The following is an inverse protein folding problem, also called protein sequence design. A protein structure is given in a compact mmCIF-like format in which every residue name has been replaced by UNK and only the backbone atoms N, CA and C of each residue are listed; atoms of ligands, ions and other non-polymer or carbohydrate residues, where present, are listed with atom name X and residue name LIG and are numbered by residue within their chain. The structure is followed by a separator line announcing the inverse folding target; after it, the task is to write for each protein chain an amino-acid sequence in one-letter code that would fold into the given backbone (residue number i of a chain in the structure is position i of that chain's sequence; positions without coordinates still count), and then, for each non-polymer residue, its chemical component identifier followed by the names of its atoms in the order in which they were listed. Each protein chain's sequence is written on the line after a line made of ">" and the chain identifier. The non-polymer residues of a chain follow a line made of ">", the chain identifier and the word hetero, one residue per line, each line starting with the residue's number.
data_IF_027042639218
#
_entry.id   IF_027042639218
#
_cell.length_a   1.000
_cell.length_b   1.000
_cell.length_c   1.000
_cell.angle_alpha   90.00
_cell.angle_beta   90.00
_cell.angle_gamma   90.00
#
_symmetry.space_group_name_H-M   'P 1'
#
loop_
_entity.id
_entity.type
_entity.pdbx_description
1 polymer ?
#
# COMPACT_ATOMS: atom_id res chain seq x y z
N UNK A 1 6.26 -12.81 -17.49
CA UNK A 1 5.36 -11.92 -16.49
C UNK A 1 4.03 -12.03 -17.37
N UNK A 2 3.16 -12.18 -16.64
CA UNK A 2 1.51 -11.90 -17.25
C UNK A 2 1.24 -10.57 -17.66
N UNK A 3 0.83 -10.42 -18.93
CA UNK A 3 0.53 -8.75 -19.45
C UNK A 3 -0.27 -8.07 -18.79
N UNK A 4 -1.11 -9.00 -18.05
CA UNK A 4 -2.54 -8.51 -17.36
C UNK A 4 -2.03 -7.83 -15.91
N UNK A 5 -0.97 -7.53 -15.03
CA UNK A 5 -0.44 -6.73 -14.40
C UNK A 5 0.81 -5.89 -15.04
N UNK A 6 0.24 -5.76 -16.31
CA UNK A 6 0.86 -4.19 -16.55
C UNK A 6 -0.11 -2.76 -16.07
N UNK A 7 0.80 -1.92 -15.53
CA UNK A 7 -0.31 -0.96 -14.66
C UNK A 7 -0.62 -0.08 -16.62
N UNK A 8 -0.42 0.41 -17.63
CA UNK A 8 -0.70 0.75 -18.46
C UNK A 8 -2.26 0.21 -19.02
N UNK A 9 -2.38 -1.53 -19.09
CA UNK A 9 -3.24 -1.83 -19.53
C UNK A 9 -4.53 -2.19 -18.12
N UNK A 10 -4.11 -1.61 -17.04
CA UNK A 10 -4.87 -2.06 -16.26
C UNK A 10 -5.14 -0.63 -15.50
N UNK A 11 -4.53 0.34 -15.66
CA UNK A 11 -5.01 2.01 -15.89
C UNK A 11 -6.13 2.72 -16.78
N UNK A 12 -5.66 2.04 -18.20
CA UNK A 12 -6.83 2.08 -19.12
C UNK A 12 -8.33 1.65 -19.43
N UNK A 13 -8.85 0.78 -17.98
CA UNK A 13 -9.81 0.75 -17.30
C UNK A 13 -10.45 1.66 -16.46
N UNK A 14 -11.93 2.12 -16.93
CA UNK A 14 -12.20 3.53 -16.38
C UNK A 14 -13.11 3.20 -15.39
N UNK A 15 -12.90 1.84 -14.92
CA UNK A 15 -13.71 1.39 -13.37
C UNK A 15 -12.88 1.16 -12.60
N UNK A 16 -12.50 1.75 -11.60
CA UNK A 16 -11.42 1.27 -10.35
C UNK A 16 -11.65 0.10 -9.69
N UNK A 17 -12.73 -0.65 -9.34
CA UNK A 17 -13.56 -1.42 -9.23
C UNK A 17 -12.94 -2.94 -9.86
N UNK A 18 -13.31 -2.80 -11.32
CA UNK A 18 -12.92 -3.87 -11.95
C UNK A 18 -11.04 -3.89 -12.35
N UNK A 19 -10.59 -2.40 -12.36
CA UNK A 19 -9.21 -2.69 -12.51
C UNK A 19 -8.80 -3.51 -11.19
N UNK A 20 -8.99 -3.84 -10.46
CA UNK A 20 -8.40 -3.76 -9.28
C UNK A 20 -8.58 -5.02 -9.08
N UNK A 21 -10.02 -5.76 -9.21
CA UNK A 21 -10.48 -7.35 -9.07
C UNK A 21 -9.72 -8.07 -10.29
N UNK A 22 -9.31 -7.12 -11.08
CA UNK A 22 -8.53 -8.27 -12.55
C UNK A 22 -7.14 -8.38 -12.02
N UNK A 23 -6.93 -7.00 -11.12
CA UNK A 23 -5.47 -7.03 -10.39
C UNK A 23 -5.34 -8.25 -9.90
N UNK A 24 -5.96 -8.11 -8.88
CA UNK A 24 -5.82 -9.84 -7.54
C UNK A 24 -6.22 -11.15 -8.05
N UNK A 25 -7.23 -11.47 -9.37
CA UNK A 25 -7.38 -12.02 -9.65
C UNK A 25 -6.59 -12.81 -10.59
N UNK A 26 -5.26 -11.76 -11.20
CA UNK A 26 -4.39 -12.29 -11.96
C UNK A 26 -3.02 -12.30 -11.16
N UNK A 27 -2.94 -11.70 -10.35
CA UNK A 27 -1.50 -11.97 -8.42
C UNK A 27 -2.19 -13.25 -8.19
N UNK A 28 -3.20 -13.54 -7.84
CA UNK A 28 -3.90 -14.82 -7.28
C UNK A 28 -3.51 -16.20 -7.86
N UNK A 29 -3.55 -16.18 -9.53
CA UNK A 29 -3.64 -17.21 -10.41
C UNK A 29 -1.78 -17.12 -10.40
N UNK A 30 -1.26 -16.16 -10.37
CA UNK A 30 0.43 -16.23 -10.60
C UNK A 30 0.74 -17.12 -9.40
N UNK A 31 0.52 -16.67 -7.85
CA UNK A 31 0.88 -17.21 -6.84
C UNK A 31 0.41 -19.22 -6.93
N UNK A 32 -0.77 -19.16 -7.39
CA UNK A 32 -1.30 -20.78 -7.13
C UNK A 32 0.03 -21.42 -8.28
N UNK A 33 0.35 -20.74 -9.48
CA UNK A 33 1.09 -21.43 -10.37
C UNK A 33 2.51 -21.43 -9.79
N UNK A 34 2.51 -20.44 -9.14
CA UNK A 34 4.45 -21.06 -8.43
C UNK A 34 4.43 -21.54 -7.22
N UNK A 35 4.92 -22.55 -7.32
CA UNK A 35 5.14 -24.00 -6.15
C UNK A 35 5.55 -22.91 -4.98
N UNK A 36 5.42 -21.92 -4.54
CA UNK A 36 5.81 -21.18 -3.35
C UNK A 36 4.29 -21.74 -2.68
N UNK A 37 4.48 -22.65 -1.83
CA UNK A 37 3.11 -22.73 -0.82
C UNK A 37 3.13 -21.49 -0.55
N UNK A 38 2.07 -20.13 -0.91
CA UNK A 38 2.13 -18.81 0.37
C UNK A 38 1.48 -18.61 1.33
N UNK A 39 1.52 -18.21 2.52
CA UNK A 39 0.48 -17.58 3.00
C UNK A 39 -0.92 -17.47 2.70
N UNK A 40 -1.68 -17.59 3.19
CA UNK A 40 -3.05 -17.18 2.69
C UNK A 40 -4.20 -17.31 1.70
N UNK A 41 -4.41 -19.05 1.88
CA UNK A 41 -5.27 -19.29 1.99
C UNK A 41 -5.80 -20.71 2.51
N UNK A 42 -6.87 -20.23 3.33
CA UNK A 42 -6.97 -21.19 4.48
C UNK A 42 -6.48 -22.92 3.68
N UNK A 43 -5.60 -22.74 4.64
CA UNK A 43 -4.96 -24.37 4.96
C UNK A 43 -4.85 -24.89 6.15
N UNK A 44 -5.98 -25.69 6.39
CA UNK A 44 -5.79 -26.67 8.01
C UNK A 44 -5.07 -27.25 7.62
N UNK A 45 -4.00 -26.80 8.51
CA UNK A 45 -2.67 -27.97 8.30
C UNK A 45 -2.86 -28.99 9.09
N UNK A 46 -3.06 -30.21 8.84
CA UNK A 46 -3.16 -31.57 9.33
C UNK A 46 -2.10 -31.52 10.40
N UNK A 47 -2.06 -31.50 11.73
CA UNK A 47 -0.88 -31.91 12.43
C UNK A 47 -1.42 -33.13 13.31
N UNK A 48 -0.52 -34.19 13.50
CA UNK A 48 -0.52 -35.31 14.05
C UNK A 48 -0.70 -35.02 15.55
N UNK A 49 -1.89 -35.64 16.37
CA UNK A 49 -2.10 -35.39 17.69
C UNK A 49 -1.59 -36.06 18.24
N UNK A 50 -1.28 -35.24 19.77
CA UNK A 50 -0.09 -34.89 20.51
C UNK A 50 -0.96 -35.64 21.76
N UNK A 51 -0.60 -36.02 22.69
CA UNK A 51 -1.32 -36.31 24.06
C UNK A 51 -1.29 -34.78 25.06
N UNK A 52 -2.65 -34.56 25.49
CA UNK A 52 -2.77 -33.88 25.67
C UNK A 52 -3.68 -32.80 24.83
N UNK A 53 -3.83 -33.06 23.32
CA UNK A 53 -4.42 -32.14 22.55
C UNK A 53 -6.04 -32.12 22.83
N UNK A 54 -6.88 -31.28 22.16
CA UNK A 54 -8.48 -31.60 22.64
C UNK A 54 -8.52 -32.53 21.62
N UNK A 55 -9.41 -33.35 22.31
CA UNK A 55 -9.99 -34.51 21.40
C UNK A 55 -10.87 -33.95 20.08
N UNK A 56 -12.06 -32.85 20.38
CA UNK A 56 -13.20 -32.39 19.98
C UNK A 56 -12.20 -31.54 18.51
N UNK A 57 -11.08 -31.12 18.24
CA UNK A 57 -10.18 -30.97 17.24
C UNK A 57 -9.62 -32.12 16.23
N UNK A 58 -10.39 -33.30 16.36
CA UNK A 58 -9.85 -34.43 16.36
C UNK A 58 -10.63 -34.42 14.80
N UNK A 59 -9.93 -34.20 13.61
CA UNK A 59 -10.51 -34.38 12.45
C UNK A 59 -10.87 -36.53 12.30
N UNK A 60 -12.29 -37.02 12.47
CA UNK A 60 -12.51 -38.07 12.70
C UNK A 60 -12.96 -38.92 10.99
N UNK A 61 -12.68 -38.06 10.06
CA UNK A 61 -12.92 -38.51 8.81
C UNK A 61 -11.36 -39.02 8.47
N UNK A 62 -10.47 -37.79 8.51
CA UNK A 62 -8.89 -38.31 8.21
C UNK A 62 -8.51 -39.54 8.84
N UNK A 63 -8.94 -39.57 9.89
CA UNK A 63 -9.19 -40.88 11.21
C UNK A 63 -9.45 -42.18 10.09
N UNK A 64 -10.95 -42.22 9.96
CA UNK A 64 -11.48 -43.29 9.17
C UNK A 64 -10.51 -43.77 7.84
N UNK A 65 -9.63 -42.68 7.16
CA UNK A 65 -8.87 -43.09 5.57
C UNK A 65 -7.98 -43.37 6.24
N UNK A 66 -6.61 -42.97 7.22
CA UNK A 66 -6.08 -43.06 7.00
C UNK A 66 -5.39 -43.89 8.73
N UNK A 67 -6.05 -44.16 9.47
CA UNK A 67 -6.11 -44.93 10.43
C UNK A 67 -5.01 -43.99 11.46
N UNK A 68 -4.71 -42.79 11.61
CA UNK A 68 -3.86 -42.11 12.27
C UNK A 68 -4.99 -40.79 12.56
N UNK A 69 -4.58 -40.22 13.45
CA UNK A 69 -4.87 -39.44 14.37
C UNK A 69 -4.59 -38.06 13.89
N UNK A 70 -5.39 -36.85 13.74
CA UNK A 70 -5.31 -35.85 12.92
C UNK A 70 -5.84 -34.72 13.74
N UNK A 71 -5.61 -33.42 13.96
CA UNK A 71 -6.03 -32.49 14.85
C UNK A 71 -6.03 -31.58 13.71
N UNK A 72 -7.35 -30.64 12.99
CA UNK A 72 -7.33 -29.62 12.21
C UNK A 72 -7.41 -28.38 13.37
N UNK A 73 -5.81 -28.04 12.68
CA UNK A 73 -5.59 -26.59 13.24
C UNK A 73 -6.02 -25.63 12.21
N UNK A 74 -7.24 -25.02 12.94
CA UNK A 74 -8.16 -23.91 12.53
C UNK A 74 -7.18 -22.82 12.70
N UNK A 75 -6.69 -22.04 11.47
CA UNK A 75 -6.18 -20.50 11.65
C UNK A 75 -7.59 -19.90 12.09
N UNK A 76 -7.37 -19.36 13.63
CA UNK A 76 -8.44 -18.13 13.73
C UNK A 76 -7.76 -17.40 12.54
N UNK A 77 -8.98 -16.98 11.58
CA UNK A 77 -8.78 -15.79 11.01
C UNK A 77 -9.04 -14.75 11.88
N UNK A 78 -7.57 -13.97 12.72
CA UNK A 78 -7.96 -12.66 13.27
C UNK A 78 -7.89 -11.56 12.13
N UNK A 79 -9.21 -11.36 12.13
CA UNK A 79 -9.40 -9.95 10.81
C UNK A 79 -8.35 -8.78 11.18
N UNK A 80 -7.73 -8.23 11.08
CA UNK A 80 -7.28 -6.73 11.31
C UNK A 80 -7.70 -5.84 10.60
N UNK A 81 -7.67 -4.62 11.19
CA UNK A 81 -8.09 -3.36 10.68
C UNK A 81 -6.64 -3.04 9.58
N UNK A 82 -7.13 -2.67 8.38
CA UNK A 82 -6.21 -1.77 7.20
C UNK A 82 -6.84 -0.45 7.14
N UNK A 83 -5.94 0.36 7.14
CA UNK A 83 -6.42 2.11 6.55
C UNK A 83 -5.41 1.83 5.64
N UNK A 84 -5.72 2.60 4.50
CA UNK A 84 -5.11 2.95 3.38
C UNK A 84 -5.16 4.51 3.85
N UNK A 85 -3.61 5.20 3.60
CA UNK A 85 -3.56 6.55 3.79
C UNK A 85 -3.00 7.13 2.22
N UNK A 86 -3.92 7.98 1.46
CA UNK A 86 -3.03 8.93 0.26
C UNK A 86 -3.07 10.08 0.58
N UNK A 87 -1.92 10.39 0.09
CA UNK A 87 -1.27 11.26 -0.19
C UNK A 87 -2.08 12.36 -1.21
N UNK A 88 -2.39 13.26 -1.33
CA UNK A 88 -3.34 14.20 -2.26
C UNK A 88 -3.07 15.58 -2.66
N UNK A 89 -1.45 15.57 -1.99
CA UNK A 89 -0.76 17.27 -2.26
C UNK A 89 -0.81 17.82 -3.52
N UNK A 90 -0.22 18.47 -4.22
CA UNK A 90 -0.40 18.75 -5.66
C UNK A 90 0.42 18.45 -6.20
N UNK A 91 1.97 18.25 -5.78
CA UNK A 91 2.77 17.21 -6.37
C UNK A 91 2.34 16.00 -6.80
N UNK A 92 1.74 14.86 -5.84
CA UNK A 92 0.42 14.04 -6.62
C UNK A 92 0.10 14.10 -8.16
N UNK A 93 0.00 15.35 -8.56
CA UNK A 93 -0.76 15.07 -9.94
C UNK A 93 0.99 15.10 -10.77
N UNK A 94 2.35 15.14 -10.48
CA UNK A 94 3.09 14.97 -11.21
C UNK A 94 2.83 13.66 -12.33
N UNK A 95 3.27 13.75 -13.55
CA UNK A 95 3.21 12.89 -14.44
C UNK A 95 4.43 12.84 -14.97
N UNK A 96 4.21 11.52 -15.73
CA UNK A 96 4.96 10.60 -17.06
C UNK A 96 4.21 10.17 -17.99
N UNK A 97 4.38 10.36 -18.83
CA UNK A 97 3.17 10.06 -20.13
C UNK A 97 1.77 10.53 -19.58
N UNK A 98 1.00 9.29 -19.69
CA UNK A 98 -0.39 9.54 -19.86
C UNK A 98 -0.58 9.17 -17.71
N UNK A 99 0.31 9.02 -17.39
CA UNK A 99 -0.06 8.43 -15.93
C UNK A 99 0.42 9.51 -15.12
N UNK A 100 -0.65 9.90 -13.75
CA UNK A 100 -0.04 10.70 -12.59
C UNK A 100 0.14 9.74 -11.77
N UNK A 101 1.05 10.74 -10.70
CA UNK A 101 1.36 9.48 -9.29
C UNK A 101 0.15 9.36 -8.32
N UNK A 102 -1.00 9.96 -8.84
CA UNK A 102 -2.35 9.79 -7.93
C UNK A 102 -3.17 8.90 -8.80
N UNK A 103 -2.99 8.67 -9.82
CA UNK A 103 -3.69 7.81 -10.73
C UNK A 103 -3.16 6.55 -10.17
N UNK A 104 -2.05 6.15 -9.85
CA UNK A 104 -1.48 4.98 -9.71
C UNK A 104 -1.58 4.61 -8.41
N UNK A 105 -1.31 5.44 -7.23
CA UNK A 105 -2.20 5.38 -5.96
C UNK A 105 -3.32 5.08 -5.60
N UNK A 106 -4.09 5.57 -6.56
CA UNK A 106 -5.80 4.80 -6.57
C UNK A 106 -5.84 3.49 -7.46
N UNK A 107 -5.07 3.09 -8.26
CA UNK A 107 -4.77 2.15 -8.04
C UNK A 107 -4.56 0.86 -7.23
N UNK A 108 -3.05 1.61 -6.90
CA UNK A 108 -2.62 0.14 -5.72
C UNK A 108 -3.72 0.51 -4.77
N UNK A 109 -3.90 2.06 -3.81
CA UNK A 109 -4.90 1.66 -3.04
C UNK A 109 -6.06 0.79 -2.85
N UNK A 110 -6.98 0.51 -4.67
CA UNK A 110 -8.10 0.09 -4.98
C UNK A 110 -7.55 -2.05 -4.87
N UNK A 111 -6.53 -2.06 -5.30
CA UNK A 111 -5.92 -3.07 -5.66
C UNK A 111 -6.05 -3.82 -4.01
N UNK A 112 -4.96 -2.79 -3.43
CA UNK A 112 -4.88 -3.36 -1.94
C UNK A 112 -6.36 -3.39 -0.73
N UNK A 113 -6.98 -2.78 -1.04
CA UNK A 113 -8.40 -2.80 -0.32
C UNK A 113 -9.40 -4.01 -0.50
N UNK A 114 -9.15 -4.43 -1.92
CA UNK A 114 -9.91 -5.63 -2.73
C UNK A 114 -9.14 -6.60 -1.69
N UNK A 115 -7.76 -6.65 -2.03
CA UNK A 115 -7.20 -7.54 -1.44
C UNK A 115 -7.51 -7.94 -0.27
N UNK A 116 -7.53 -6.93 0.64
CA UNK A 116 -7.30 -7.27 2.37
C UNK A 116 -9.15 -7.43 2.67
N UNK A 117 -10.12 -6.81 1.33
CA UNK A 117 -11.66 -7.37 1.56
C UNK A 117 -11.20 -9.08 1.39
N UNK A 118 -10.97 -9.55 0.34
CA UNK A 118 -10.42 -11.28 -0.29
C UNK A 118 -10.11 -11.90 1.23
N UNK A 119 -9.55 -11.28 2.28
CA UNK A 119 -8.90 -11.94 3.41
C UNK A 119 -9.69 -11.33 4.96
N UNK A 120 -11.10 -11.34 4.85
CA UNK A 120 -12.06 -11.12 5.65
C UNK A 120 -11.24 -9.48 6.59
N UNK A 121 -10.25 -8.58 6.09
CA UNK A 121 -10.22 -7.12 6.51
C UNK A 121 -11.08 -6.12 7.04
N UNK A 122 -10.85 -5.67 7.74
CA UNK A 122 -11.90 -4.01 7.95
C UNK A 122 -10.80 -3.36 7.38
N UNK A 123 -11.47 -2.50 6.30
CA UNK A 123 -11.18 -1.43 5.74
C UNK A 123 -11.29 -0.14 5.83
N UNK A 124 -10.26 0.78 5.92
CA UNK A 124 -10.62 2.36 5.90
C UNK A 124 -9.98 2.97 4.93
N UNK A 125 -10.03 4.09 4.61
CA UNK A 125 -9.29 5.08 3.67
C UNK A 125 -9.53 6.60 4.40
N UNK A 126 -8.13 7.12 4.39
CA UNK A 126 -7.96 8.41 5.31
C UNK A 126 -7.06 9.23 3.62
N UNK A 127 -7.23 10.43 3.40
CA UNK A 127 -6.88 11.06 1.95
C UNK A 127 -6.35 12.27 3.26
N UNK A 128 -5.28 13.05 2.65
CA UNK A 128 -4.28 13.74 3.35
C UNK A 128 -4.76 14.85 1.85
N UNK A 129 -4.87 16.60 2.56
CA UNK A 129 -5.33 17.32 1.97
C UNK A 129 -4.88 18.40 2.29
N UNK A 130 -4.49 19.14 1.47
CA UNK A 130 -4.42 20.69 2.36
C UNK A 130 -5.88 21.43 2.97
N UNK A 131 -6.80 21.63 2.39
CA UNK A 131 -8.10 21.60 2.94
C UNK A 131 -8.31 20.73 4.39
N UNK A 132 -7.77 19.34 4.48
CA UNK A 132 -8.06 18.74 5.38
C UNK A 132 -8.34 17.11 5.52
N UNK A 133 -8.22 16.35 6.27
CA UNK A 133 -8.57 14.69 5.94
C UNK A 133 -9.63 14.06 5.52
N UNK A 134 -10.11 13.69 4.56
CA UNK A 134 -11.18 12.85 5.01
C UNK A 134 -10.91 11.89 5.53
N UNK A 135 -11.59 11.09 6.08
CA UNK A 135 -11.47 9.66 6.79
C UNK A 135 -12.62 8.76 6.85
N UNK A 136 -12.29 7.87 6.31
CA UNK A 136 -13.50 6.73 6.29
C UNK A 136 -12.90 5.45 7.41
N UNK A 137 -13.72 5.22 8.63
CA UNK A 137 -13.19 4.03 9.36
C UNK A 137 -13.01 2.63 9.10
N UNK A 138 -12.07 2.13 9.40
CA UNK A 138 -12.53 0.40 8.72
C UNK A 138 -13.95 -0.01 9.33
N UNK A 139 -14.33 -0.30 8.06
CA UNK A 139 -15.17 -1.41 8.32
C UNK A 139 -15.18 -2.65 7.06
N UNK A 140 -15.85 -4.05 7.50
CA UNK A 140 -15.51 -5.02 6.66
C UNK A 140 -17.63 -5.38 6.33
N UNK A 141 -17.37 -4.51 5.36
CA UNK A 141 -19.00 -4.19 4.06
C UNK A 141 -18.72 -4.38 2.72
N UNK A 142 -19.58 -4.96 2.28
CA UNK A 142 -19.12 -4.68 0.51
C UNK A 142 -19.86 -3.62 0.07
N UNK A 143 -20.32 -2.82 0.75
CA UNK A 143 -21.05 -1.69 0.45
C UNK A 143 -20.02 -0.50 0.57
N UNK A 144 -19.36 -0.83 1.86
CA UNK A 144 -18.35 0.10 2.52
C UNK A 144 -17.44 -0.01 1.40
N UNK A 145 -16.80 -1.18 0.64
CA UNK A 145 -15.98 -1.10 -0.51
C UNK A 145 -16.06 -0.70 -1.34
N UNK A 146 -17.51 -0.39 -1.54
CA UNK A 146 -17.91 0.04 -3.14
C UNK A 146 -18.05 2.09 -2.84
N UNK A 147 -17.83 1.78 -1.24
CA UNK A 147 -17.78 3.43 -1.29
C UNK A 147 -16.59 3.87 -1.12
N UNK A 148 -15.55 2.96 -0.69
CA UNK A 148 -13.80 3.21 -0.74
C UNK A 148 -13.49 3.48 -2.44
N UNK A 149 -14.01 2.52 -3.14
CA UNK A 149 -13.44 3.04 -4.40
C UNK A 149 -14.13 4.12 -5.10
N UNK A 150 -15.07 4.38 -4.66
CA UNK A 150 -15.54 5.91 -5.39
C UNK A 150 -15.06 6.81 -4.80
N UNK A 151 -14.67 6.95 -3.05
CA UNK A 151 -13.84 8.09 -2.72
C UNK A 151 -12.61 8.20 -3.77
N UNK A 152 -11.41 6.84 -3.88
CA UNK A 152 -10.66 6.73 -4.23
C UNK A 152 -10.34 7.28 -5.83
N UNK A 153 -11.32 7.61 -6.38
CA UNK A 153 -11.90 8.03 -7.80
C UNK A 153 -12.29 9.60 -7.71
N UNK A 154 -12.73 9.94 -6.66
CA UNK A 154 -12.94 11.30 -6.46
C UNK A 154 -11.85 12.02 -6.07
N UNK A 155 -10.94 11.80 -5.67
CA UNK A 155 -9.11 12.48 -4.69
C UNK A 155 -9.23 13.14 -6.41
N UNK A 156 -8.84 14.69 -5.47
CA UNK A 156 -8.24 15.73 -6.28
C UNK A 156 -7.17 16.12 -5.73
N UNK A 157 -6.27 15.54 -6.30
CA UNK A 157 -4.58 16.26 -5.36
C UNK A 157 -4.68 17.95 -5.70
N UNK A 158 -4.00 18.67 -4.35
CA UNK A 158 -4.21 20.03 -4.46
C UNK A 158 -3.47 20.04 -3.23
N UNK A 159 -2.62 21.93 -3.47
CA UNK A 159 -2.35 22.61 -2.30
C UNK A 159 -1.13 21.44 -1.83
N UNK A 160 -0.25 22.14 -0.68
CA UNK A 160 0.63 21.12 0.17
C UNK A 160 -0.21 19.89 0.77
N UNK A 161 0.68 18.80 1.75
CA UNK A 161 0.56 18.02 2.26
C UNK A 161 -0.08 18.55 3.60
N UNK A 162 -1.02 18.14 4.38
CA UNK A 162 -1.43 18.62 5.33
C UNK A 162 -0.97 18.59 6.98
N UNK A 163 -1.40 19.52 7.46
CA UNK A 163 -0.49 20.30 8.75
C UNK A 163 -1.07 19.48 9.99
N UNK A 164 -0.12 19.07 10.96
CA UNK A 164 -0.09 17.49 11.75
C UNK A 164 -0.90 17.71 12.99
N UNK A 165 -1.89 18.60 12.78
CA UNK A 165 -2.35 19.53 14.10
C UNK A 165 -3.98 18.35 14.33
N UNK A 166 -4.17 17.17 13.71
CA UNK A 166 -5.29 16.71 13.74
C UNK A 166 -5.14 15.06 13.79
N UNK A 167 -3.77 14.91 13.27
CA UNK A 167 -3.79 13.24 13.46
C UNK A 167 -3.94 12.48 14.54
N UNK A 168 -3.84 12.98 15.66
CA UNK A 168 -3.43 11.93 17.03
C UNK A 168 -5.20 11.58 17.10
N UNK A 169 -6.22 12.84 16.96
CA UNK A 169 -7.59 12.53 17.29
C UNK A 169 -8.08 11.49 16.33
N UNK A 170 -7.57 11.23 14.87
CA UNK A 170 -8.47 10.07 13.48
C UNK A 170 -7.84 8.84 14.49
N UNK A 171 -6.74 8.85 15.11
CA UNK A 171 -6.16 7.29 15.56
C UNK A 171 -6.39 6.70 17.02
N UNK A 172 -6.29 7.82 17.57
CA UNK A 172 -6.72 7.43 19.17
C UNK A 172 -8.04 6.73 19.36
N UNK A 173 -9.47 6.51 18.62
CA UNK A 173 -10.10 5.47 19.13
C UNK A 173 -9.59 4.11 19.17
N UNK A 174 -8.28 3.74 18.15
CA UNK A 174 -8.04 2.13 18.10
C UNK A 174 -7.75 1.71 19.31
N UNK A 175 -8.11 0.60 20.26
CA UNK A 175 -7.03 0.12 21.22
C UNK A 175 -6.26 -1.20 21.03
N UNK A 176 -6.79 -1.32 19.07
CA UNK A 176 -5.97 -2.60 18.25
C UNK A 176 -5.25 -2.57 17.49
N UNK A 177 -3.81 -2.98 17.27
CA UNK A 177 -2.77 -2.68 16.35
C UNK A 177 -3.35 -3.16 15.05
N UNK A 178 -3.26 -1.84 14.11
CA UNK A 178 -4.11 -2.23 12.45
C UNK A 178 -2.69 -1.91 11.65
N UNK A 179 -3.06 -1.83 10.74
CA UNK A 179 -1.52 -1.93 9.87
C UNK A 179 -2.24 -0.75 8.51
N UNK A 180 -1.55 0.09 8.86
CA UNK A 180 -1.45 1.60 8.23
C UNK A 180 -0.93 1.31 6.94
N UNK A 181 -1.40 1.86 5.67
CA UNK A 181 -0.35 1.72 4.06
C UNK A 181 -0.58 3.00 3.81
N UNK A 182 0.61 3.36 3.89
CA UNK A 182 0.34 5.15 3.08
C UNK A 182 1.19 4.97 1.89
N UNK A 183 0.39 6.07 0.49
CA UNK A 183 0.57 6.05 -0.73
C UNK A 183 1.23 7.57 -0.86
N UNK A 184 2.50 7.73 -0.93
CA UNK A 184 2.83 9.26 -0.77
C UNK A 184 3.88 9.71 -2.06
N UNK A 185 4.63 10.54 -2.23
CA UNK A 185 5.54 10.91 -3.05
C UNK A 185 6.89 11.30 -1.95
N UNK A 186 6.13 11.38 -0.54
CA UNK A 186 7.14 11.88 0.17
C UNK A 186 7.78 13.89 0.17
N UNK A 187 7.18 14.21 -0.90
CA UNK A 187 7.07 15.61 -0.94
C UNK A 187 6.50 16.15 -0.07
N UNK A 188 7.89 17.13 0.82
CA UNK A 188 7.40 17.69 2.24
C UNK A 188 7.89 18.89 2.34
N UNK A 189 7.76 20.45 2.81
CA UNK A 189 8.48 21.52 3.04
C UNK A 189 9.16 21.37 4.54
N UNK A 190 8.08 20.80 5.34
CA UNK A 190 8.89 21.46 7.27
C UNK A 190 8.45 19.64 8.06
N UNK A 191 8.99 18.41 6.92
CA UNK A 191 8.75 17.03 7.97
C UNK A 191 7.73 16.92 7.77
N UNK A 192 6.32 17.25 7.54
CA UNK A 192 4.88 17.21 7.94
C UNK A 192 5.03 15.59 7.83
N UNK A 193 5.07 15.26 6.41
CA UNK A 193 5.01 13.68 6.68
C UNK A 193 5.71 12.64 7.57
N UNK A 194 6.73 13.18 7.91
CA UNK A 194 7.72 12.57 9.04
C UNK A 194 6.99 12.67 10.57
N UNK A 195 6.52 13.85 10.81
CA UNK A 195 5.81 14.21 11.81
C UNK A 195 4.14 13.32 12.15
N UNK A 196 4.05 12.96 10.79
CA UNK A 196 2.71 12.29 10.68
C UNK A 196 2.74 10.66 10.95
N UNK A 197 4.00 10.30 10.96
CA UNK A 197 4.59 8.59 10.97
C UNK A 197 4.70 8.40 12.54
N UNK A 198 6.03 9.86 12.86
CA UNK A 198 6.46 10.20 14.28
C UNK A 198 4.74 9.72 14.98
N UNK A 199 3.84 9.98 14.94
CA UNK A 199 2.88 9.84 15.31
C UNK A 199 2.20 8.92 15.19
N UNK A 200 2.28 8.21 14.24
CA UNK A 200 1.21 7.37 13.67
C UNK A 200 2.12 5.54 14.85
N UNK A 201 3.27 6.31 14.80
CA UNK A 201 4.35 4.67 15.02
C UNK A 201 4.31 4.79 16.52
N UNK A 202 3.82 5.89 17.57
CA UNK A 202 3.41 6.12 18.84
C UNK A 202 2.17 5.22 19.31
N UNK A 203 1.68 4.91 18.22
CA UNK A 203 0.56 4.04 18.18
C UNK A 203 0.49 2.55 18.47
N UNK A 204 1.93 2.25 17.96
CA UNK A 204 2.33 0.83 17.96
C UNK A 204 1.19 0.37 16.84
N UNK A 205 0.78 0.98 16.01
CA UNK A 205 0.61 0.28 14.42
C UNK A 205 1.62 -0.61 13.74
N UNK A 206 1.26 -1.11 12.65
CA UNK A 206 2.44 -1.65 11.67
C UNK A 206 2.13 -0.93 10.81
N UNK A 207 3.42 -0.03 9.77
CA UNK A 207 3.43 1.06 9.20
C UNK A 207 3.91 0.45 7.95
N UNK A 208 3.61 0.55 6.41
CA UNK A 208 3.88 0.43 5.52
C UNK A 208 4.20 1.69 4.37
N UNK A 209 5.30 2.15 4.03
CA UNK A 209 5.30 3.02 3.46
C UNK A 209 5.57 2.98 1.74
N UNK A 210 4.46 3.36 0.91
CA UNK A 210 4.71 2.97 -0.30
C UNK A 210 5.04 4.35 -1.23
N UNK A 211 6.39 4.77 -1.19
CA UNK A 211 7.14 5.95 -1.84
C UNK A 211 7.23 6.01 -3.77
N UNK A 212 5.49 6.92 -4.03
CA UNK A 212 5.42 6.94 -5.07
C UNK A 212 6.45 7.86 -6.14
N UNK A 213 7.09 7.20 -6.97
CA UNK A 213 7.88 8.44 -8.10
C UNK A 213 7.81 7.55 -9.76
N UNK A 214 8.17 8.61 -10.20
CA UNK A 214 7.65 8.87 -11.95
C UNK A 214 8.92 8.38 -12.20
N UNK A 215 9.20 7.67 -13.49
CA UNK A 215 10.54 7.37 -14.24
C UNK A 215 11.16 8.22 -14.38
N UNK A 216 10.55 9.58 -15.25
CA UNK A 216 11.07 10.48 -15.15
C UNK A 216 11.50 11.62 -14.46
N UNK A 217 11.40 11.59 -12.96
CA UNK A 217 12.33 11.90 -11.89
C UNK A 217 13.23 11.01 -11.52
N UNK A 218 13.08 9.65 -11.52
CA UNK A 218 14.56 8.61 -11.40
C UNK A 218 15.55 8.95 -12.70
N UNK A 219 15.17 9.75 -13.70
CA UNK A 219 16.48 9.22 -14.57
C UNK A 219 16.74 10.96 -15.22
N UNK A 220 15.47 12.22 -14.81
CA UNK A 220 15.66 13.43 -15.59
C UNK A 220 15.84 13.32 -16.77
N UNK A 221 14.67 12.79 -17.60
CA UNK A 221 14.99 12.65 -18.89
C UNK A 221 14.43 13.29 -19.92
N UNK A 222 14.71 14.48 -20.12
CA UNK A 222 13.92 15.86 -20.41
C UNK A 222 14.65 16.32 -21.98
N UNK A 223 14.45 16.12 -22.84
CA UNK A 223 15.11 17.25 -23.79
C UNK A 223 15.55 18.74 -23.72
N UNK A 224 16.32 19.14 -23.99
CA UNK A 224 17.39 20.30 -23.88
C UNK A 224 17.28 21.04 -22.80
N UNK A 225 16.71 22.54 -22.88
CA UNK A 225 16.62 23.24 -21.65
C UNK A 225 15.09 23.06 -21.10
N UNK A 226 14.80 23.04 -20.04
CA UNK A 226 13.39 22.80 -19.45
C UNK A 226 13.15 23.36 -18.28
N UNK A 227 11.83 23.83 -18.32
CA UNK A 227 11.52 24.95 -16.66
C UNK A 227 10.63 23.64 -16.21
N UNK A 228 10.96 23.81 -14.97
CA UNK A 228 10.60 22.80 -13.87
C UNK A 228 9.85 23.73 -12.84
N UNK A 229 8.27 23.53 -12.60
CA UNK A 229 7.29 24.09 -12.16
C UNK A 229 7.48 23.29 -10.64
N UNK A 230 7.56 23.81 -9.13
CA UNK A 230 7.39 23.21 -8.17
C UNK A 230 5.42 23.13 -8.12
N UNK A 231 4.88 21.95 -8.43
CA UNK A 231 3.00 21.84 -8.28
C UNK A 231 2.68 22.35 -7.16
N UNK A 232 3.49 22.51 -5.79
CA UNK A 232 2.84 23.10 -4.57
C UNK A 232 3.21 24.37 -4.42
N UNK A 233 4.07 25.41 -4.47
CA UNK A 233 4.44 26.23 -4.32
C UNK A 233 4.15 27.34 -5.98
N UNK A 234 4.29 26.77 -6.94
CA UNK A 234 4.24 27.51 -8.11
C UNK A 234 5.81 28.17 -8.84
N UNK A 235 6.98 27.66 -7.61
CA UNK A 235 7.80 27.89 -8.04
C UNK A 235 8.61 27.45 -9.48
N UNK A 236 9.14 28.15 -10.57
CA UNK A 236 10.13 27.96 -11.74
C UNK A 236 11.49 28.01 -11.62
N UNK A 237 11.99 26.96 -12.27
CA UNK A 237 13.44 26.66 -12.44
C UNK A 237 13.73 26.42 -13.85
N UNK A 238 14.80 26.94 -14.58
CA UNK A 238 15.33 26.50 -15.97
C UNK A 238 16.46 25.50 -15.54
N UNK A 239 16.76 24.62 -16.13
CA UNK A 239 17.52 23.69 -15.48
C UNK A 239 18.18 23.15 -17.42
N UNK A 240 19.92 23.45 -17.67
CA UNK A 240 20.21 22.93 -18.46
C UNK A 240 20.63 21.40 -18.01
N UNK A 241 19.65 20.11 -18.98
CA UNK A 241 19.48 19.39 -17.82
C UNK A 241 20.95 18.43 -18.79
N UNK A 242 21.69 18.44 -19.65
CA UNK A 242 23.02 18.11 -19.83
C UNK A 242 23.90 17.66 -18.66
N UNK A 243 23.96 19.20 -18.63
CA UNK A 243 24.67 19.81 -16.90
C UNK A 243 24.37 19.09 -15.90
N UNK A 244 22.80 19.04 -15.87
CA UNK A 244 22.98 18.93 -14.23
C UNK A 244 22.27 17.11 -13.83
N UNK A 245 21.73 16.48 -14.84
CA UNK A 245 21.63 14.93 -14.77
C UNK A 245 22.44 14.22 -13.77
N UNK A 246 23.50 14.52 -13.94
CA UNK A 246 24.47 13.21 -12.93
C UNK A 246 24.64 13.81 -11.53
N UNK A 247 24.37 15.20 -11.29
CA UNK A 247 24.63 15.78 -9.83
C UNK A 247 23.23 15.47 -9.25
N UNK A 248 22.17 15.62 -10.09
CA UNK A 248 20.28 15.10 -9.92
C UNK A 248 20.59 13.64 -9.49
N UNK A 249 20.92 12.67 -10.09
CA UNK A 249 20.83 11.30 -9.86
C UNK A 249 21.97 11.37 -8.19
N UNK A 250 22.90 11.72 -8.48
CA UNK A 250 23.69 11.58 -7.21
C UNK A 250 23.04 12.03 -6.36
N UNK A 251 22.28 13.34 -6.11
CA UNK A 251 21.46 13.80 -5.13
C UNK A 251 20.10 13.18 -4.66
N UNK A 252 19.50 12.52 -5.47
CA UNK A 252 18.58 11.76 -5.60
C UNK A 252 18.85 10.52 -4.88
N UNK A 253 19.38 9.65 -5.50
CA UNK A 253 20.34 8.50 -4.84
C UNK A 253 20.75 8.58 -3.31
N UNK A 254 21.34 9.90 -2.73
CA UNK A 254 21.39 10.38 -1.61
C UNK A 254 20.22 10.44 -0.74
N UNK A 255 19.23 11.06 -1.48
CA UNK A 255 18.12 11.23 -0.79
C UNK A 255 17.24 9.81 -0.17
N UNK A 256 17.41 9.25 -1.40
CA UNK A 256 16.66 7.76 -0.87
C UNK A 256 16.87 6.89 -0.51
N UNK A 257 18.34 6.68 -0.44
CA UNK A 257 18.64 5.97 1.14
C UNK A 257 18.80 6.78 2.63
N UNK A 258 18.82 7.97 2.07
CA UNK A 258 18.60 8.90 3.56
C UNK A 258 17.36 8.64 3.58
N UNK A 259 16.29 8.75 3.24
CA UNK A 259 14.47 8.40 3.78
C UNK A 259 14.66 6.84 4.03
N UNK A 260 15.41 6.05 3.34
CA UNK A 260 15.14 4.39 3.38
C UNK A 260 15.58 4.42 5.13
N UNK A 261 17.07 5.16 5.42
CA UNK A 261 17.49 5.26 6.85
C UNK A 261 16.21 5.60 7.56
N UNK A 262 16.24 6.68 7.64
CA UNK A 262 14.92 7.10 8.11
C UNK A 262 14.10 6.56 8.68
N UNK A 263 13.06 5.92 7.56
CA UNK A 263 11.91 4.97 8.01
C UNK A 263 12.42 3.53 8.18
N UNK A 264 13.61 3.26 8.63
CA UNK A 264 14.49 1.95 8.81
C UNK A 264 14.37 1.92 10.57
N UNK A 265 14.65 3.23 11.05
CA UNK A 265 15.07 3.95 12.44
C UNK A 265 13.86 3.50 13.03
N UNK A 266 13.28 4.16 12.25
CA UNK A 266 11.16 4.37 12.72
C UNK A 266 10.58 2.88 12.97
N UNK A 267 11.32 1.72 12.62
CA UNK A 267 11.33 0.10 12.13
C UNK A 267 9.16 0.62 11.19
N UNK A 268 9.27 1.50 10.38
CA UNK A 268 8.11 1.70 9.07
C UNK A 268 9.17 0.97 8.35
N UNK A 269 8.20 -0.03 7.50
CA UNK A 269 8.56 -0.62 5.96
C UNK A 269 8.47 0.30 4.85
N UNK A 270 9.61 0.10 4.23
CA UNK A 270 9.61 1.51 2.98
C UNK A 270 10.20 0.54 1.72
N UNK A 271 8.95 1.20 0.72
CA UNK A 271 9.31 0.87 -0.52
C UNK A 271 9.44 1.70 -1.84
N UNK A 272 10.10 2.24 -2.67
CA UNK A 272 9.83 2.95 -3.54
C UNK A 272 9.16 2.18 -4.54
N UNK A 273 8.60 2.89 -5.45
CA UNK A 273 7.64 2.47 -6.19
C UNK A 273 7.62 3.42 -7.52
N UNK A 274 8.38 2.80 -8.80
CA UNK A 274 8.20 3.61 -9.85
C UNK A 274 6.28 3.33 -10.23
N UNK A 275 5.80 4.82 -10.63
CA UNK A 275 4.34 4.87 -11.90
C UNK A 275 4.43 3.50 -13.17
N UNK A 276 5.47 3.23 -13.43
CA UNK A 276 5.55 2.15 -14.37
C UNK A 276 5.67 0.42 -14.16
N UNK A 277 5.71 0.47 -13.00
CA UNK A 277 6.20 -0.85 -12.46
C UNK A 277 4.95 -1.56 -11.93
N UNK A 278 5.07 -3.02 -12.04
CA UNK A 278 4.00 -3.85 -11.90
C UNK A 278 3.55 -3.74 -10.38
N UNK A 279 2.63 -4.04 -9.43
CA UNK A 279 2.00 -3.87 -8.56
C UNK A 279 2.31 -5.22 -7.55
N UNK A 280 2.54 -6.40 -8.61
CA UNK A 280 2.73 -7.33 -7.61
C UNK A 280 3.42 -7.66 -6.68
N UNK A 281 4.87 -6.50 -6.80
CA UNK A 281 5.71 -6.27 -5.31
C UNK A 281 5.05 -5.65 -4.57
N UNK A 282 4.56 -4.79 -4.06
CA UNK A 282 3.62 -4.01 -3.64
C UNK A 282 2.54 -4.99 -2.52
N UNK A 283 1.87 -5.95 -3.32
CA UNK A 283 1.01 -6.74 -2.89
C UNK A 283 1.77 -7.45 -2.18
N UNK A 284 2.84 -8.22 -2.58
CA UNK A 284 3.74 -9.24 -1.74
C UNK A 284 4.07 -8.82 -0.38
N UNK A 285 4.39 -7.32 -0.09
CA UNK A 285 4.74 -6.64 1.00
C UNK A 285 3.72 -6.68 1.59
N UNK A 286 2.43 -6.49 1.07
CA UNK A 286 1.16 -6.08 2.14
C UNK A 286 0.98 -7.64 2.68
N UNK A 287 0.83 -9.00 2.16
CA UNK A 287 0.56 -9.79 2.34
C UNK A 287 2.01 -10.17 3.71
N UNK A 288 3.00 -10.04 3.44
CA UNK A 288 4.03 -9.98 4.24
C UNK A 288 4.15 -8.94 5.83
N UNK A 289 3.80 -8.01 5.13
CA UNK A 289 3.51 -6.94 6.41
C UNK A 289 1.92 -7.37 7.55
N UNK A 290 1.14 -8.01 6.59
CA UNK A 290 -0.59 -8.56 7.40
C UNK A 290 -0.02 -9.67 8.21
N UNK A 291 0.69 -10.45 7.30
CA UNK A 291 0.93 -11.68 7.95
C UNK A 291 1.71 -11.50 10.12
N UNK A 292 2.41 -11.14 9.74
CA UNK A 292 3.08 -10.28 10.97
C UNK A 292 2.14 -10.21 12.21
N UNK A 293 0.86 -9.49 11.97
CA UNK A 293 0.03 -9.23 12.92
C UNK A 293 -0.83 -10.24 13.46
N UNK A 294 -0.74 -11.30 12.75
CA UNK A 294 -1.76 -12.58 13.00
C UNK A 294 -1.15 -13.63 14.21
N UNK A 295 -0.50 -12.46 15.18
CA UNK A 295 0.45 -13.34 16.24
C UNK A 295 -0.02 -12.52 17.55
#
# INVERSE_FOLDING_TARGET
>A
MSKLLDPKVLMAIKELSLSAKMTIDGFMSGINKSTIKGAGLEFSQYRSYQPGDDLRSLDWKMFARSDRYYIRESEVETNIAVRILIDASASMNHSDGDFTKIAYARYLGASLAYLANLQGDAIGLYVFKNSGIYSMTPKQDFQHLARLFYQLESINPEGTFTKPIHYKELFAGSQKRELLIFVTDLYQTDEEIINLLDTLNTLRHEILVFHVVSRNELELDFKGYSTFEDLETGETIQIDQAKARTAYKTKLASYLEETRIKMLDRRIFYRTICTDEPLEQALRDFLKQRSKLRI
#
